data_IF_378253256639
#
_entry.id   IF_378253256639
#
_cell.length_a   1.000
_cell.length_b   1.000
_cell.length_c   1.000
_cell.angle_alpha   90.00
_cell.angle_beta   90.00
_cell.angle_gamma   90.00
#
_symmetry.space_group_name_H-M   'P 1'
#
loop_
_entity.id
_entity.type
_entity.pdbx_description
1 polymer ?
#
# COMPACT_ATOMS: atom_id res chain seq x y z
N UNK A 1 -21.77 -17.99 11.48
CA UNK A 1 -20.34 -17.69 10.95
C UNK A 1 -19.15 -17.36 11.91
N UNK A 2 -18.23 -17.41 12.57
CA UNK A 2 -17.53 -16.87 12.89
C UNK A 2 -16.76 -15.40 11.92
N UNK A 3 -17.05 -14.37 12.18
CA UNK A 3 -16.09 -14.10 10.91
C UNK A 3 -14.22 -14.15 11.82
N UNK A 4 -13.32 -14.58 10.37
CA UNK A 4 -12.17 -14.97 10.83
C UNK A 4 -11.68 -13.34 11.21
N UNK A 5 -10.52 -13.42 11.63
CA UNK A 5 -9.37 -12.92 11.70
C UNK A 5 -7.91 -12.90 11.64
N UNK A 6 -7.34 -11.62 10.48
CA UNK A 6 -6.05 -11.52 10.20
C UNK A 6 -5.33 -10.71 11.61
N UNK A 7 -4.17 -11.59 11.52
CA UNK A 7 -2.78 -10.50 12.62
C UNK A 7 -2.08 -10.38 11.81
N UNK A 8 -1.29 -9.21 11.34
CA UNK A 8 -0.14 -8.81 11.27
C UNK A 8 0.51 -8.43 12.34
N UNK A 9 1.78 -9.02 12.43
CA UNK A 9 2.68 -8.50 13.77
C UNK A 9 4.13 -8.38 13.14
N UNK A 10 4.87 -7.70 14.08
CA UNK A 10 6.35 -7.95 13.81
C UNK A 10 6.80 -9.04 14.14
N UNK A 11 7.63 -9.68 13.25
CA UNK A 11 8.35 -10.84 13.71
C UNK A 11 9.86 -10.58 14.30
N UNK A 12 9.69 -11.69 15.26
CA UNK A 12 11.03 -11.51 16.38
C UNK A 12 12.29 -12.07 15.53
N UNK A 13 13.90 -11.22 15.44
CA UNK A 13 14.66 -11.76 14.46
C UNK A 13 15.50 -13.62 14.47
N UNK A 14 14.69 -14.36 15.77
CA UNK A 14 14.78 -15.61 15.76
C UNK A 14 13.51 -15.92 14.63
N UNK A 15 12.82 -15.67 14.21
CA UNK A 15 11.33 -15.88 13.73
C UNK A 15 11.66 -15.37 11.84
N UNK A 16 12.97 -14.82 11.82
CA UNK A 16 13.18 -14.57 10.31
C UNK A 16 13.74 -15.52 9.54
N UNK A 17 13.50 -16.25 8.47
CA UNK A 17 14.33 -17.17 7.61
C UNK A 17 15.24 -16.39 7.31
N UNK A 18 15.29 -15.01 7.27
CA UNK A 18 16.71 -14.12 6.90
C UNK A 18 17.17 -13.05 7.73
N UNK A 19 18.44 -12.57 7.54
CA UNK A 19 18.79 -11.50 8.30
C UNK A 19 18.11 -10.56 8.80
N UNK A 20 18.08 -10.13 10.49
CA UNK A 20 17.41 -9.21 10.31
C UNK A 20 17.50 -7.62 9.96
N UNK A 21 18.80 -7.26 9.68
CA UNK A 21 19.33 -6.17 9.25
C UNK A 21 18.66 -6.03 7.14
N UNK A 22 17.66 -6.90 6.91
CA UNK A 22 16.93 -6.34 5.30
C UNK A 22 15.66 -6.24 5.85
N UNK A 23 15.24 -6.25 7.10
CA UNK A 23 13.53 -5.62 7.30
C UNK A 23 14.09 -4.12 7.73
N UNK A 24 13.44 -3.29 6.95
CA UNK A 24 13.33 -1.80 6.88
C UNK A 24 12.21 -1.46 7.26
N UNK A 25 12.19 -0.54 8.52
CA UNK A 25 11.24 -0.04 9.16
C UNK A 25 9.36 -1.09 9.40
N UNK A 26 10.00 -2.39 10.38
CA UNK A 26 8.54 -3.02 10.11
C UNK A 26 7.80 -2.99 11.07
N UNK A 27 8.18 -2.02 12.37
CA UNK A 27 7.16 -1.37 13.05
C UNK A 27 6.26 -0.40 12.46
N UNK A 28 6.88 1.05 11.97
CA UNK A 28 6.67 2.14 11.32
C UNK A 28 6.15 1.31 10.30
N UNK A 29 5.94 0.01 9.35
CA UNK A 29 5.17 -0.18 8.29
C UNK A 29 3.99 -0.41 9.02
N UNK A 30 3.21 -1.13 9.99
CA UNK A 30 2.48 -1.74 10.67
C UNK A 30 2.15 -0.61 11.23
N UNK A 31 2.11 0.79 11.87
CA UNK A 31 1.44 1.95 12.50
C UNK A 31 1.32 2.45 11.30
N UNK A 32 2.00 2.60 10.13
CA UNK A 32 1.52 3.15 8.95
C UNK A 32 0.21 2.79 8.22
N UNK A 33 -0.30 1.32 8.66
CA UNK A 33 -0.83 0.83 7.56
C UNK A 33 -1.91 1.02 8.73
N UNK A 34 -1.89 0.65 10.19
CA UNK A 34 -3.26 1.17 10.88
C UNK A 34 -3.67 2.77 10.56
N UNK A 35 -2.39 3.65 10.40
CA UNK A 35 -3.15 5.10 10.07
C UNK A 35 -3.87 5.27 9.17
N UNK A 36 -3.52 4.73 8.09
CA UNK A 36 -4.17 4.67 6.70
C UNK A 36 -5.29 3.95 6.60
N UNK A 37 -5.23 2.99 7.15
CA UNK A 37 -6.88 2.30 7.29
C UNK A 37 -7.71 2.86 7.20
N UNK A 38 -7.06 3.58 9.49
CA UNK A 38 -8.60 4.79 9.37
C UNK A 38 -8.52 6.30 8.66
N UNK A 39 -7.76 6.34 7.63
CA UNK A 39 -7.74 8.05 7.14
C UNK A 39 -9.12 7.66 5.68
N UNK A 40 -8.52 5.85 5.37
CA UNK A 40 -9.33 5.69 4.19
C UNK A 40 -10.35 5.71 5.17
N UNK A 41 -11.10 4.70 5.74
CA UNK A 41 -12.28 4.83 6.16
C UNK A 41 -13.24 5.92 6.33
N UNK A 42 -12.48 6.88 7.37
CA UNK A 42 -12.78 8.16 7.42
C UNK A 42 -13.13 9.14 6.41
N UNK A 43 -12.48 9.30 5.16
CA UNK A 43 -12.36 9.84 4.13
C UNK A 43 -12.79 9.72 2.57
N UNK A 44 -12.92 8.42 2.66
CA UNK A 44 -13.78 7.68 1.51
C UNK A 44 -14.46 6.35 1.71
N UNK A 45 -14.97 5.95 0.47
CA UNK A 45 -15.61 4.70 0.42
C UNK A 45 -15.06 3.67 -0.14
N UNK A 46 -13.66 3.41 -0.19
CA UNK A 46 -13.18 2.39 -0.88
C UNK A 46 -13.54 1.52 0.10
N UNK A 47 -13.59 -0.03 -0.51
CA UNK A 47 -14.10 -1.21 0.70
C UNK A 47 -12.28 -1.45 1.19
N UNK A 48 -12.26 -1.73 2.48
CA UNK A 48 -10.80 -1.97 3.14
C UNK A 48 -11.50 -3.12 4.50
N UNK A 49 -10.58 -3.76 4.65
CA UNK A 49 -10.73 -4.71 6.43
C UNK A 49 -11.30 -4.18 7.20
N UNK A 50 -12.03 -3.92 8.06
CA UNK A 50 -12.59 -4.14 9.53
C UNK A 50 -11.75 -3.88 10.24
N UNK A 51 -11.00 -3.07 11.03
CA UNK A 51 -9.99 -2.94 11.91
C UNK A 51 -10.89 -3.20 13.36
N UNK A 52 -10.35 -3.80 13.83
CA UNK A 52 -10.36 -5.47 15.16
C UNK A 52 -9.78 -4.73 16.43
N UNK A 53 -8.25 -4.53 16.19
CA UNK A 53 -7.54 -3.74 17.23
C UNK A 53 -5.86 -3.47 16.53
N UNK A 54 -5.49 -2.40 17.48
CA UNK A 54 -3.73 -2.18 16.95
C UNK A 54 -3.69 -1.58 18.63
N UNK A 55 -2.43 -2.42 18.81
CA UNK A 55 -1.92 -2.27 19.79
C UNK A 55 -0.61 -3.29 20.16
N UNK A 56 0.17 -3.22 21.28
CA UNK A 56 1.07 -4.00 21.37
C UNK A 56 0.65 -5.24 22.30
N UNK A 57 0.46 -6.67 22.43
CA UNK A 57 0.33 -7.83 23.08
C UNK A 57 1.10 -7.20 24.62
N UNK A 58 0.81 -8.44 25.32
CA UNK A 58 1.89 -9.11 26.72
C UNK A 58 3.25 -9.23 26.34
N UNK A 59 3.62 -9.42 25.07
CA UNK A 59 4.96 -9.85 25.06
C UNK A 59 5.70 -8.48 24.09
N UNK A 60 5.09 -7.37 24.18
CA UNK A 60 5.49 -6.46 23.52
C UNK A 60 5.44 -6.23 22.08
N UNK A 61 4.71 -7.22 21.32
CA UNK A 61 4.50 -7.26 20.13
C UNK A 61 3.80 -6.62 19.60
N UNK A 62 4.02 -5.67 18.48
CA UNK A 62 3.03 -4.65 17.50
C UNK A 62 2.40 -5.42 16.71
N UNK A 63 0.81 -5.62 16.94
CA UNK A 63 -0.02 -5.89 16.44
C UNK A 63 -1.12 -5.17 15.51
N UNK A 64 -1.72 -5.58 14.39
CA UNK A 64 -2.88 -4.80 13.74
C UNK A 64 -3.59 -6.00 13.38
N UNK A 65 -4.71 -6.20 14.06
CA UNK A 65 -5.95 -6.80 13.81
C UNK A 65 -6.72 -6.71 13.06
N UNK A 66 -7.82 -7.54 11.68
CA UNK A 66 -8.29 -6.70 10.96
C UNK A 66 -9.07 -8.41 10.53
N UNK A 67 -10.36 -8.03 9.99
CA UNK A 67 -11.66 -9.26 9.79
C UNK A 67 -10.61 -9.37 8.37
N UNK A 68 -10.97 -10.36 8.62
CA UNK A 68 -10.88 -11.59 6.76
C UNK A 68 -12.03 -11.05 6.05
N UNK A 69 -12.09 -10.18 5.33
CA UNK A 69 -12.61 -10.33 3.75
C UNK A 69 -12.74 -11.36 3.03
N UNK A 70 -14.13 -11.81 2.89
CA UNK A 70 -14.64 -13.05 2.19
C UNK A 70 -14.35 -12.82 0.56
N UNK A 71 -13.39 -13.56 -0.26
CA UNK A 71 -13.53 -13.52 -1.83
C UNK A 71 -11.60 -14.00 -2.37
N UNK A 72 -11.52 -13.73 -3.50
CA UNK A 72 -10.64 -14.19 -4.23
C UNK A 72 -9.24 -13.15 -4.64
N UNK A 73 -8.11 -13.18 -4.49
CA UNK A 73 -7.22 -12.43 -4.82
C UNK A 73 -7.61 -12.04 -6.47
N UNK A 74 -7.18 -11.06 -6.93
CA UNK A 74 -7.18 -11.09 -8.35
C UNK A 74 -6.04 -11.70 -9.04
N UNK A 75 -5.20 -11.65 -7.92
CA UNK A 75 -3.95 -12.24 -8.98
C UNK A 75 -4.00 -13.71 -8.81
N UNK A 76 -5.14 -14.79 -8.00
CA UNK A 76 -5.24 -15.96 -8.25
C UNK A 76 -6.25 -16.06 -8.80
N UNK A 77 -6.73 -15.45 -9.52
CA UNK A 77 -7.56 -15.94 -11.23
C UNK A 77 -6.80 -16.36 -12.09
N UNK A 78 -7.23 -17.44 -12.65
CA UNK A 78 -6.34 -18.37 -13.74
C UNK A 78 -6.41 -17.37 -15.46
N UNK A 79 -5.52 -17.54 -15.91
CA UNK A 79 -4.94 -16.51 -17.38
C UNK A 79 -6.19 -16.63 -18.38
N UNK A 80 -7.38 -17.77 -18.07
CA UNK A 80 -8.69 -17.71 -18.90
C UNK A 80 -9.30 -16.85 -18.20
N UNK A 81 -9.68 -16.95 -17.23
CA UNK A 81 -10.48 -15.73 -16.05
C UNK A 81 -10.49 -14.40 -16.68
N UNK A 82 -8.93 -14.13 -16.13
CA UNK A 82 -8.25 -13.13 -16.04
C UNK A 82 -8.73 -11.79 -16.77
N UNK A 83 -8.69 -12.37 -18.41
CA UNK A 83 -9.27 -11.05 -19.05
C UNK A 83 -10.24 -10.05 -18.83
N UNK A 84 -11.39 -11.07 -18.48
CA UNK A 84 -12.76 -10.55 -17.88
C UNK A 84 -12.64 -9.57 -16.81
N UNK A 85 -11.89 -10.39 -15.61
CA UNK A 85 -12.16 -10.13 -14.17
C UNK A 85 -10.96 -8.49 -14.09
N UNK A 86 -9.85 -8.53 -15.03
CA UNK A 86 -9.35 -6.90 -15.05
C UNK A 86 -10.23 -6.08 -15.83
N UNK A 87 -11.15 -6.19 -16.81
CA UNK A 87 -11.88 -5.25 -17.22
C UNK A 87 -12.88 -4.91 -16.03
N UNK A 88 -13.62 -5.55 -15.54
CA UNK A 88 -14.43 -5.27 -14.37
C UNK A 88 -13.57 -4.68 -13.18
N UNK A 89 -12.42 -5.41 -12.36
CA UNK A 89 -11.64 -4.56 -12.03
C UNK A 89 -11.29 -3.22 -12.23
N UNK A 90 -11.19 -2.80 -13.41
CA UNK A 90 -10.14 -1.53 -14.28
C UNK A 90 -11.50 -0.69 -14.35
N UNK A 91 -12.72 -0.97 -14.71
CA UNK A 91 -13.85 -0.36 -14.42
C UNK A 91 -14.09 0.65 -13.10
N UNK A 92 -14.35 -0.72 -11.86
CA UNK A 92 -14.32 -0.05 -10.76
C UNK A 92 -13.21 0.39 -10.28
N UNK A 93 -11.84 0.73 -10.61
CA UNK A 93 -11.08 1.03 -10.22
C UNK A 93 -11.24 2.09 -10.50
N UNK A 94 -11.25 2.81 -11.60
CA UNK A 94 -11.52 3.95 -12.90
C UNK A 94 -13.00 4.94 -12.32
N UNK A 95 -13.88 4.15 -12.19
CA UNK A 95 -15.05 4.67 -11.20
C UNK A 95 -15.14 5.02 -10.03
N UNK A 96 -14.81 4.23 -9.03
CA UNK A 96 -15.01 4.29 -7.53
C UNK A 96 -13.75 4.29 -7.08
N UNK A 97 -12.81 3.76 -7.47
CA UNK A 97 -11.66 3.81 -6.06
C UNK A 97 -10.61 4.79 -6.44
N UNK A 98 -10.31 4.77 -7.86
CA UNK A 98 -8.84 6.01 -8.02
C UNK A 98 -9.38 7.48 -7.89
N UNK A 99 -10.51 7.75 -8.16
CA UNK A 99 -10.79 9.30 -7.82
C UNK A 99 -10.92 9.91 -6.35
N UNK A 100 -10.69 8.59 -5.52
CA UNK A 100 -10.90 9.55 -3.56
C UNK A 100 -9.61 9.65 -3.54
N UNK A 101 -8.79 8.57 -3.41
CA UNK A 101 -7.79 9.35 -2.64
C UNK A 101 -6.69 10.21 -3.82
N UNK A 102 -7.14 10.59 -4.71
CA UNK A 102 -6.54 11.51 -5.43
C UNK A 102 -7.30 12.91 -5.25
N UNK A 103 -8.33 13.48 -4.18
CA UNK A 103 -8.65 14.36 -4.01
C UNK A 103 -7.63 14.78 -2.11
N UNK A 104 -8.12 13.54 -1.98
CA UNK A 104 -7.12 13.53 -0.61
C UNK A 104 -5.41 13.98 -0.80
N UNK A 105 -5.09 15.12 -0.25
CA UNK A 105 -4.16 16.12 -0.97
C UNK A 105 -3.48 16.80 0.34
N UNK A 106 -1.99 16.62 0.50
CA UNK A 106 -1.28 17.41 1.70
C UNK A 106 -0.15 18.38 0.32
N UNK A 107 0.66 19.34 1.33
CA UNK A 107 1.91 19.99 0.43
C UNK A 107 2.98 19.33 1.31
N UNK A 108 3.51 18.31 2.03
CA UNK A 108 4.16 17.04 2.23
C UNK A 108 4.00 15.86 1.90
N UNK A 109 4.99 15.74 1.30
CA UNK A 109 4.84 13.39 1.26
C UNK A 109 5.13 13.17 2.48
N UNK A 110 4.25 11.78 2.84
CA UNK A 110 4.60 11.28 3.62
C UNK A 110 3.49 10.64 4.81
N UNK A 111 3.53 9.57 5.39
CA UNK A 111 2.76 8.89 6.26
C UNK A 111 1.46 9.94 6.30
N UNK A 112 0.32 9.49 7.10
CA UNK A 112 -0.83 10.27 7.66
C UNK A 112 -0.56 10.51 8.84
N UNK A 113 0.25 9.78 9.80
CA UNK A 113 0.73 10.29 11.05
C UNK A 113 2.14 10.84 10.62
N UNK A 114 2.38 12.20 10.97
CA UNK A 114 2.99 13.03 10.60
C UNK A 114 4.70 12.52 11.20
N UNK A 115 4.49 11.99 12.62
CA UNK A 115 5.45 11.49 13.35
C UNK A 115 6.34 10.28 13.06
N UNK A 116 5.81 9.56 11.68
CA UNK A 116 6.58 8.53 10.98
C UNK A 116 7.45 9.29 10.18
N UNK A 117 8.69 8.42 10.26
CA UNK A 117 9.50 8.53 8.95
C UNK A 117 8.48 8.73 7.68
N UNK A 118 9.34 9.26 6.61
CA UNK A 118 8.85 8.67 5.36
C UNK A 118 9.01 7.09 4.93
N UNK A 119 7.42 6.72 4.85
CA UNK A 119 7.85 5.36 4.23
C UNK A 119 8.08 5.21 2.83
N UNK A 120 9.23 4.97 2.12
CA UNK A 120 8.76 5.58 0.04
C UNK A 120 8.29 3.62 -0.08
N UNK A 121 8.05 4.06 -1.62
CA UNK A 121 7.38 2.67 -2.24
C UNK A 121 8.25 1.68 -1.52
N UNK A 122 7.46 0.27 -1.48
CA UNK A 122 8.74 -1.00 -1.11
C UNK A 122 9.74 -1.16 -2.45
N UNK A 123 9.31 -0.86 -3.59
CA UNK A 123 10.54 -1.16 -4.63
C UNK A 123 11.70 0.04 -4.50
N UNK A 124 11.66 1.15 -3.66
CA UNK A 124 12.61 1.97 -3.56
C UNK A 124 13.19 1.39 -2.47
N UNK A 125 12.56 1.15 -1.35
CA UNK A 125 13.14 0.78 -0.05
C UNK A 125 14.38 -0.17 0.43
N UNK A 126 13.45 -1.44 -0.26
CA UNK A 126 14.54 -2.70 -0.92
C UNK A 126 15.87 -2.37 -2.05
N UNK A 127 15.82 -2.05 -2.87
CA UNK A 127 17.01 -1.01 -3.91
C UNK A 127 17.52 -0.46 -3.21
N UNK A 128 17.32 0.67 -2.74
CA UNK A 128 18.39 1.63 -2.18
C UNK A 128 18.66 1.32 -0.22
N UNK A 129 17.75 1.10 0.28
CA UNK A 129 17.90 0.33 1.56
C UNK A 129 18.90 1.93 2.54
N UNK A 130 18.40 3.34 1.76
CA UNK A 130 18.85 4.28 2.77
C UNK A 130 17.69 4.26 3.88
N UNK A 131 18.90 4.84 5.23
CA UNK A 131 18.29 5.21 6.50
C UNK A 131 17.16 5.76 6.87
N UNK A 132 17.06 6.82 5.79
CA UNK A 132 16.09 8.22 5.95
C UNK A 132 15.55 8.55 4.40
N UNK A 133 14.06 9.21 4.45
CA UNK A 133 13.86 9.41 2.96
C UNK A 133 13.40 11.01 3.67
N UNK A 134 14.04 11.74 2.69
CA UNK A 134 13.52 13.25 3.31
C UNK A 134 12.10 13.46 2.95
N UNK A 135 11.39 14.45 3.65
CA UNK A 135 9.72 14.99 3.71
C UNK A 135 10.27 15.87 2.72
N UNK A 136 9.80 16.18 1.61
CA UNK A 136 9.62 16.64 0.64
C UNK A 136 8.25 17.65 0.88
N UNK A 137 8.32 19.23 0.48
CA UNK A 137 7.44 19.78 0.83
C UNK A 137 6.97 20.79 -0.74
N UNK A 138 5.94 20.94 -0.36
CA UNK A 138 5.61 22.31 -2.12
C UNK A 138 4.66 23.28 -1.38
N UNK A 139 4.56 24.10 -2.27
CA UNK A 139 3.97 25.60 -1.68
C UNK A 139 2.00 25.24 -2.06
N UNK A 140 1.97 24.12 -2.82
CA UNK A 140 0.39 23.80 -2.66
C UNK A 140 0.48 22.49 -2.44
N UNK A 141 -0.86 21.65 -1.94
CA UNK A 141 -1.14 20.72 -1.87
C UNK A 141 -0.94 19.78 -3.33
N UNK A 142 -0.02 19.26 -3.52
CA UNK A 142 0.44 18.42 -4.96
C UNK A 142 0.58 17.57 -4.65
N UNK A 143 0.82 16.91 -3.12
CA UNK A 143 0.68 15.18 -3.20
C UNK A 143 -0.47 14.49 -3.05
N UNK A 144 -0.72 13.47 -3.37
CA UNK A 144 -2.04 12.67 -3.41
C UNK A 144 -1.81 11.46 -2.41
N UNK A 145 -2.97 11.18 -2.20
CA UNK A 145 -2.53 9.94 -0.81
C UNK A 145 -3.16 8.96 -1.85
N UNK A 146 -1.99 7.56 -1.64
CA UNK A 146 -1.26 6.89 -3.05
C UNK A 146 -1.47 5.50 -1.85
N UNK A 147 -1.69 4.56 -2.43
CA UNK A 147 -1.18 3.18 -2.18
C UNK A 147 -0.04 2.99 -2.34
N UNK A 148 0.67 2.65 -3.19
CA UNK A 148 2.51 2.50 -3.17
C UNK A 148 2.52 1.35 -3.62
N UNK A 149 1.25 0.02 -3.34
CA UNK A 149 1.41 -1.30 -3.82
C UNK A 149 0.21 -2.23 -4.30
N UNK A 150 -0.24 -1.25 -4.60
CA UNK A 150 -1.75 -1.77 -5.62
C UNK A 150 -1.87 -2.69 -6.61
N UNK A 151 -0.86 -4.13 -5.95
CA UNK A 151 -1.00 -5.36 -6.69
C UNK A 151 -1.69 -6.46 -7.21
N UNK A 152 -2.42 -6.93 -7.42
CA UNK A 152 -3.27 -7.86 -7.78
C UNK A 152 -3.40 -8.72 -6.18
N UNK A 153 -2.43 -9.10 -5.72
CA UNK A 153 -2.53 -9.61 -4.43
C UNK A 153 -2.92 -8.99 -3.27
N UNK A 154 -3.59 -7.28 -3.43
CA UNK A 154 -3.82 -6.61 -2.35
C UNK A 154 -4.92 -5.80 -3.11
N UNK A 155 -5.73 -6.44 -4.03
CA UNK A 155 -7.08 -6.76 -4.16
C UNK A 155 -7.92 -8.11 -4.03
N UNK A 156 -8.86 -8.32 -3.04
CA UNK A 156 -9.52 -8.88 -2.99
C UNK A 156 -10.87 -8.86 -3.64
N UNK A 157 -11.58 -9.73 -4.39
CA UNK A 157 -12.79 -9.76 -4.99
C UNK A 157 -13.86 -10.77 -5.01
N UNK A 158 -15.03 -10.47 -5.14
CA UNK A 158 -15.93 -11.39 -5.49
C UNK A 158 -16.00 -12.30 -6.53
N UNK A 159 -16.12 -13.63 -6.40
CA UNK A 159 -15.57 -14.18 -6.90
C UNK A 159 -16.93 -14.67 -8.32
N UNK A 160 -17.61 -14.60 -7.66
CA UNK A 160 -19.06 -14.82 -8.81
C UNK A 160 -19.45 -13.99 -9.51
N UNK A 161 -19.13 -12.05 -8.94
CA UNK A 161 -19.41 -10.97 -9.65
C UNK A 161 -18.52 -10.02 -10.01
N UNK A 162 -17.16 -10.03 -9.80
CA UNK A 162 -16.22 -9.52 -9.78
C UNK A 162 -15.61 -8.03 -9.51
N UNK A 163 -16.73 -7.88 -8.21
CA UNK A 163 -16.95 -6.93 -7.22
C UNK A 163 -15.63 -6.98 -6.80
N UNK A 164 -15.05 -5.58 -6.61
CA UNK A 164 -13.67 -5.17 -5.28
C UNK A 164 -14.28 -5.22 -3.82
N UNK A 165 -14.09 -6.19 -3.56
CA UNK A 165 -14.84 -6.51 -2.05
C UNK A 165 -14.02 -5.75 -0.88
N UNK A 166 -12.05 -5.74 -1.42
CA UNK A 166 -11.40 -4.80 -0.40
C UNK A 166 -10.07 -4.58 -1.10
N UNK A 167 -9.54 -3.62 -0.75
CA UNK A 167 -8.00 -2.98 -1.14
C UNK A 167 -7.64 -3.30 0.52
N UNK A 168 -6.56 -4.06 0.04
CA UNK A 168 -5.54 -4.77 1.41
C UNK A 168 -4.06 -3.79 1.65
N UNK A 169 -3.09 -4.15 2.67
CA UNK A 169 -1.97 -4.09 2.64
C UNK A 169 -1.05 -2.50 2.45
N UNK A 170 -1.93 -1.49 3.11
CA UNK A 170 -1.66 -0.22 3.10
C UNK A 170 -0.39 0.17 3.12
N UNK A 171 0.84 -0.49 3.62
CA UNK A 171 1.67 -0.14 4.83
C UNK A 171 2.73 0.98 3.93
N UNK A 172 2.62 0.93 2.85
CA UNK A 172 3.42 1.96 1.83
C UNK A 172 2.56 3.48 1.98
N UNK A 173 1.26 3.28 2.12
CA UNK A 173 0.19 4.42 1.94
C UNK A 173 0.97 5.82 2.11
N UNK A 174 0.40 6.52 2.10
CA UNK A 174 0.75 8.06 2.43
C UNK A 174 0.65 9.14 1.05
N UNK A 175 0.94 10.01 1.01
CA UNK A 175 0.92 11.37 0.62
C UNK A 175 2.33 11.66 -0.55
N UNK A 176 2.15 11.48 -1.74
CA UNK A 176 2.97 11.59 -2.86
C UNK A 176 2.80 11.98 -3.79
N UNK A 177 3.49 12.16 -5.45
CA UNK A 177 2.95 12.83 -6.35
C UNK A 177 2.17 11.90 -7.10
N UNK A 178 1.04 12.14 -7.53
CA UNK A 178 -0.10 11.51 -8.48
C UNK A 178 0.74 9.85 -9.19
N UNK A 179 1.88 10.35 -9.78
CA UNK A 179 2.61 9.21 -10.22
C UNK A 179 3.40 7.60 -9.77
N UNK A 180 3.28 8.67 -8.27
CA UNK A 180 4.02 7.44 -7.66
C UNK A 180 3.13 6.19 -7.61
N UNK A 181 1.38 6.22 -7.78
CA UNK A 181 0.71 4.91 -6.99
C UNK A 181 0.33 4.26 -8.54
N UNK A 182 1.18 3.44 -8.80
CA UNK A 182 1.55 2.62 -10.06
C UNK A 182 0.16 1.94 -10.48
N UNK A 183 -0.14 1.70 -11.47
CA UNK A 183 -1.32 0.67 -11.82
C UNK A 183 -0.82 -0.64 -11.71
N UNK A 184 -0.08 -1.33 -10.71
CA UNK A 184 -0.17 -2.78 -11.17
C UNK A 184 -0.66 -4.04 -10.83
N UNK A 185 -1.87 -3.61 -10.61
CA UNK A 185 -3.07 -4.72 -10.84
C UNK A 185 -3.09 -5.20 -12.24
N UNK A 186 -2.84 -4.26 -13.45
CA UNK A 186 -2.95 -4.71 -14.61
C UNK A 186 -2.29 -5.89 -15.20
N UNK A 187 -1.38 -5.70 -14.52
CA UNK A 187 -0.07 -7.03 -15.05
C UNK A 187 0.25 -7.94 -14.04
N UNK A 188 0.27 -9.09 -14.20
CA UNK A 188 0.94 -10.36 -13.26
C UNK A 188 1.99 -9.68 -12.85
N UNK A 189 2.87 -10.15 -11.56
CA UNK A 189 3.81 -9.44 -10.67
C UNK A 189 5.27 -10.60 -11.63
N UNK A 190 5.03 -11.84 -12.20
CA UNK A 190 6.02 -12.50 -13.10
C UNK A 190 5.30 -12.04 -13.77
N UNK A 191 4.81 -11.26 -14.75
CA UNK A 191 5.00 -10.78 -16.07
C UNK A 191 5.28 -9.66 -16.05
N UNK A 192 6.10 -8.24 -15.27
CA UNK A 192 6.23 -7.04 -14.96
C UNK A 192 7.69 -6.76 -15.97
N UNK A 193 7.29 -5.99 -16.66
CA UNK A 193 8.62 -5.07 -17.15
C UNK A 193 9.32 -4.54 -16.32
N UNK A 194 10.64 -5.01 -15.95
CA UNK A 194 12.01 -4.76 -15.05
C UNK A 194 12.25 -3.34 -15.46
N UNK A 195 12.18 -3.54 -16.65
CA UNK A 195 13.01 -2.39 -16.85
C UNK A 195 11.97 -0.85 -16.75
N UNK A 196 10.84 -0.81 -16.62
CA UNK A 196 10.09 0.13 -16.26
C UNK A 196 10.00 0.15 -14.58
N UNK A 197 9.84 -0.73 -14.06
CA UNK A 197 10.33 -0.80 -12.75
C UNK A 197 11.64 -0.29 -12.43
N UNK A 198 12.96 -0.54 -13.16
CA UNK A 198 14.17 -0.01 -12.84
C UNK A 198 13.69 1.88 -12.96
N UNK A 199 13.29 1.86 -13.92
CA UNK A 199 13.55 3.84 -14.73
C UNK A 199 12.26 3.90 -13.34
N UNK A 200 11.32 3.81 -12.99
CA UNK A 200 10.26 4.11 -11.91
C UNK A 200 11.64 4.23 -10.31
N UNK A 201 12.29 3.43 -10.37
CA UNK A 201 13.05 3.10 -9.07
C UNK A 201 13.97 4.63 -8.89
N UNK A 202 14.37 4.84 -10.28
CA UNK A 202 15.35 6.32 -10.55
C UNK A 202 14.94 7.20 -10.41
N UNK A 203 13.44 7.72 -11.42
CA UNK A 203 12.52 8.73 -11.20
C UNK A 203 12.09 8.42 -10.01
N UNK A 204 11.97 8.36 -8.79
CA UNK A 204 11.62 8.19 -7.21
C UNK A 204 12.36 8.74 -6.67
N UNK A 205 13.62 7.99 -6.88
CA UNK A 205 14.70 8.44 -5.95
C UNK A 205 15.16 10.02 -6.63
N UNK A 206 15.26 10.69 -7.53
CA UNK A 206 15.38 11.59 -7.73
C UNK A 206 14.51 12.90 -7.74
N UNK A 207 13.16 12.21 -7.47
CA UNK A 207 11.99 13.19 -6.66
C UNK A 207 12.63 13.52 -5.33
N UNK A 208 13.18 12.28 -4.53
CA UNK A 208 13.94 12.46 -2.90
C UNK A 208 15.05 13.37 -3.51
N UNK A 209 15.71 13.11 -4.37
CA UNK A 209 16.99 13.84 -3.98
C UNK A 209 17.32 15.13 -4.68
N UNK A 210 16.50 15.60 -5.80
CA UNK A 210 16.06 16.98 -5.86
C UNK A 210 16.04 18.15 -4.80
N UNK A 211 16.65 19.04 -4.82
CA UNK A 211 16.29 19.92 -4.27
C UNK A 211 14.65 20.36 -4.38
N UNK A 212 13.58 20.48 -2.89
CA UNK A 212 12.54 20.63 -3.67
C UNK A 212 12.51 21.94 -4.27
N UNK A 213 11.44 22.05 -5.44
CA UNK A 213 11.14 23.01 -5.89
C UNK A 213 11.11 24.24 -4.70
N UNK A 214 12.15 25.51 -4.96
CA UNK A 214 12.31 26.47 -3.49
C UNK A 214 11.10 27.66 -4.15
#
# INVERSE_FOLDING_TARGET
MGNGLFSKRQLKPSELGYPPERLILPEERIKNEYAALCYIRDNTTIPIPEIESFGRDENDSLKLVTGIVAGKMLEDFDDEERPAVLEAVDQQMERHIFPQPQKLQRDSVGCVDESLPVIAPNCLMYKHRRPFWRRVTSDTPSFVFCHNDLSGFNIILNPDTYEIAAIIDWEYAGFFPAWFDRRLWRERYNKRNWDEVDKYIEDAKDFFDKDAPK
#
